data_IF_730545751729
#
_entry.id   IF_730545751729
#
_cell.length_a   1.000
_cell.length_b   1.000
_cell.length_c   1.000
_cell.angle_alpha   90.00
_cell.angle_beta   90.00
_cell.angle_gamma   90.00
#
_symmetry.space_group_name_H-M   'P 1'
#
loop_
_entity.id
_entity.type
_entity.pdbx_description
1 polymer ?
#
# COMPACT_ATOMS: atom_id res chain seq x y z
N UNK A 1 -6.48 -39.25 18.34
CA UNK A 1 -5.54 -37.98 18.61
C UNK A 1 -6.32 -37.23 16.88
N UNK A 2 -5.39 -37.75 16.35
CA UNK A 2 -5.97 -37.04 14.79
C UNK A 2 -7.32 -36.03 15.06
N UNK A 3 -8.53 -36.57 15.61
CA UNK A 3 -10.02 -36.18 15.29
C UNK A 3 -9.66 -34.83 16.64
N UNK A 4 -8.60 -34.83 17.63
CA UNK A 4 -8.98 -33.77 18.40
C UNK A 4 -7.53 -32.50 18.26
N UNK A 5 -7.11 -33.13 17.39
CA UNK A 5 -5.62 -32.21 17.01
C UNK A 5 -5.60 -32.20 15.47
N UNK A 6 -5.98 -30.89 15.18
CA UNK A 6 -5.49 -30.35 13.76
C UNK A 6 -4.27 -30.37 13.14
N UNK A 7 -3.19 -30.30 14.08
CA UNK A 7 -2.27 -29.76 14.08
C UNK A 7 -1.22 -31.31 13.84
N UNK A 8 -1.61 -32.26 14.67
CA UNK A 8 -1.40 -33.82 14.41
C UNK A 8 -1.82 -34.44 13.26
N UNK A 9 -3.20 -34.06 13.02
CA UNK A 9 -3.78 -35.04 11.77
C UNK A 9 -2.63 -33.83 10.36
N UNK A 10 -2.48 -32.98 10.59
CA UNK A 10 -1.51 -32.29 9.34
C UNK A 10 -0.25 -32.98 8.81
N UNK A 11 0.68 -32.94 10.38
CA UNK A 11 1.58 -33.45 10.53
C UNK A 11 1.73 -35.31 9.88
N UNK A 12 0.80 -35.94 10.23
CA UNK A 12 0.78 -37.28 9.78
C UNK A 12 0.68 -37.55 8.44
N UNK A 13 -0.53 -36.19 7.55
CA UNK A 13 -0.66 -36.21 6.21
C UNK A 13 0.34 -35.80 5.60
N UNK A 14 1.84 -35.03 5.96
CA UNK A 14 2.94 -34.59 5.66
C UNK A 14 4.11 -35.73 5.68
N UNK A 15 4.10 -36.81 6.31
CA UNK A 15 4.40 -37.70 6.22
C UNK A 15 3.95 -38.68 5.75
N UNK A 16 3.10 -39.30 5.63
CA UNK A 16 2.26 -40.73 4.99
C UNK A 16 2.18 -40.59 3.71
N UNK A 17 1.92 -39.33 3.34
CA UNK A 17 1.91 -39.17 1.78
C UNK A 17 2.91 -39.53 0.81
N UNK A 18 4.25 -39.09 1.43
CA UNK A 18 5.15 -39.16 0.85
C UNK A 18 5.96 -40.75 0.68
N UNK A 19 5.44 -41.48 1.77
CA UNK A 19 5.66 -42.82 2.14
C UNK A 19 5.11 -43.91 1.25
N UNK A 20 3.55 -43.03 1.16
CA UNK A 20 2.82 -44.18 0.03
C UNK A 20 3.51 -43.45 -1.35
N UNK A 21 3.68 -42.83 -1.66
CA UNK A 21 3.87 -41.80 -3.25
C UNK A 21 5.29 -42.62 -3.19
N UNK A 22 6.18 -43.06 -2.56
CA UNK A 22 7.22 -43.87 -2.74
C UNK A 22 7.24 -45.69 -3.43
N UNK A 23 6.03 -45.90 -2.95
CA UNK A 23 5.82 -47.00 -3.42
C UNK A 23 4.78 -46.83 -4.66
N UNK A 24 4.23 -46.15 -4.71
CA UNK A 24 3.14 -46.29 -5.86
C UNK A 24 4.36 -46.52 -7.52
N UNK A 25 3.50 -46.92 -8.50
CA UNK A 25 3.93 -46.95 -9.93
C UNK A 25 4.46 -45.67 -10.78
N UNK A 26 4.64 -45.58 -12.02
CA UNK A 26 4.72 -44.47 -12.32
C UNK A 26 2.97 -43.57 -13.41
N UNK A 27 2.35 -44.97 -13.27
CA UNK A 27 0.90 -44.84 -13.62
C UNK A 27 0.31 -44.11 -12.88
N UNK A 28 0.01 -44.47 -11.13
CA UNK A 28 -0.29 -44.82 -10.34
C UNK A 28 -0.19 -43.41 -10.09
N UNK A 29 1.36 -42.62 -9.84
CA UNK A 29 1.83 -41.19 -9.22
C UNK A 29 0.99 -40.74 -10.31
N UNK A 30 1.07 -40.64 -11.89
CA UNK A 30 0.30 -39.80 -12.51
C UNK A 30 -1.33 -39.83 -12.16
N UNK A 31 -1.91 -40.72 -12.06
CA UNK A 31 -3.28 -40.79 -11.43
C UNK A 31 -3.72 -40.22 -10.74
N UNK A 32 -2.84 -40.46 -9.91
CA UNK A 32 -3.10 -39.74 -8.25
C UNK A 32 -2.99 -38.04 -8.52
N UNK A 33 -1.93 -37.90 -9.06
CA UNK A 33 -1.61 -36.02 -9.36
C UNK A 33 -2.97 -35.21 -9.86
N UNK A 34 -3.10 -36.31 -11.24
CA UNK A 34 -4.31 -35.55 -11.80
C UNK A 34 -5.41 -36.15 -10.94
N UNK A 35 -6.11 -36.71 -10.01
CA UNK A 35 -7.20 -36.83 -8.57
C UNK A 35 -6.69 -35.73 -7.83
N UNK A 36 -5.49 -35.18 -7.70
CA UNK A 36 -5.32 -33.96 -6.48
C UNK A 36 -5.19 -32.83 -7.06
N UNK A 37 -5.03 -32.63 -8.54
CA UNK A 37 -5.39 -31.42 -9.16
C UNK A 37 -6.84 -31.09 -9.46
N UNK A 38 -7.67 -32.11 -9.55
CA UNK A 38 -9.14 -32.15 -9.74
C UNK A 38 -9.85 -31.72 -8.36
N UNK A 39 -8.89 -32.29 -7.48
CA UNK A 39 -9.55 -31.81 -5.84
C UNK A 39 -8.96 -30.43 -5.59
N UNK A 40 -7.82 -29.86 -5.53
CA UNK A 40 -7.06 -28.60 -5.14
C UNK A 40 -8.03 -27.83 -6.27
N UNK A 41 -8.67 -27.80 -6.98
CA UNK A 41 -9.38 -26.95 -7.99
C UNK A 41 -10.81 -27.04 -6.98
N UNK A 42 -11.42 -27.50 -6.67
CA UNK A 42 -12.57 -27.07 -5.90
C UNK A 42 -12.89 -25.95 -5.43
N UNK A 43 -13.67 -25.36 -5.27
CA UNK A 43 -14.85 -24.33 -4.70
C UNK A 43 -14.72 -24.15 -3.81
N UNK A 44 -15.16 -25.74 -2.92
CA UNK A 44 -15.54 -25.92 -1.38
C UNK A 44 -14.35 -25.52 -0.26
N UNK A 45 -13.11 -25.51 -0.84
CA UNK A 45 -12.12 -25.39 -0.13
C UNK A 45 -12.23 -23.62 0.17
N UNK A 46 -12.96 -22.13 -0.23
CA UNK A 46 -12.91 -21.42 0.35
C UNK A 46 -13.74 -20.95 1.30
N UNK A 47 -14.10 -21.98 2.18
CA UNK A 47 -14.44 -21.84 3.71
C UNK A 47 -13.32 -22.24 4.22
N UNK A 48 -12.30 -22.54 4.18
CA UNK A 48 -10.77 -22.92 4.84
C UNK A 48 -9.93 -22.30 4.66
N UNK A 49 -10.50 -20.85 3.62
CA UNK A 49 -9.08 -19.79 3.46
C UNK A 49 -8.60 -18.91 4.85
N UNK A 50 -9.39 -18.63 5.94
CA UNK A 50 -9.20 -18.30 7.08
C UNK A 50 -8.39 -19.06 8.16
N UNK A 51 -8.33 -20.63 7.84
CA UNK A 51 -7.84 -21.64 8.64
C UNK A 51 -6.48 -22.21 9.01
N UNK A 52 -5.84 -22.10 9.39
CA UNK A 52 -4.44 -22.60 9.89
C UNK A 52 -4.34 -23.69 10.66
N UNK A 53 -3.64 -24.83 10.29
CA UNK A 53 -3.59 -25.10 9.31
C UNK A 53 -4.94 -25.27 8.07
N UNK A 54 -4.60 -25.35 7.01
CA UNK A 54 -5.62 -25.86 5.96
C UNK A 54 -5.49 -26.65 5.02
N UNK A 55 -6.72 -27.85 4.89
CA UNK A 55 -6.56 -28.78 3.63
C UNK A 55 -5.25 -28.87 3.04
N UNK A 56 -5.44 -27.50 2.09
CA UNK A 56 -4.95 -27.35 0.69
C UNK A 56 -3.32 -27.23 1.26
N UNK A 57 -2.77 -26.64 2.06
CA UNK A 57 -1.76 -26.50 2.68
C UNK A 57 -1.00 -27.75 3.26
N UNK A 58 -2.27 -28.22 3.97
CA UNK A 58 -1.45 -30.12 4.28
C UNK A 58 -1.51 -31.05 2.69
N UNK A 59 -1.98 -30.53 1.70
CA UNK A 59 -1.75 -31.29 0.51
C UNK A 59 -0.12 -30.98 -0.30
N UNK A 60 -0.20 -29.59 -0.38
CA UNK A 60 0.49 -29.02 -0.92
C UNK A 60 1.98 -29.16 -0.07
N UNK A 61 2.20 -29.64 0.88
CA UNK A 61 3.25 -29.57 2.09
C UNK A 61 3.66 -30.72 1.57
N UNK A 62 2.55 -31.81 1.83
CA UNK A 62 3.45 -33.14 1.80
C UNK A 62 3.31 -33.58 -0.18
N UNK A 63 2.72 -32.84 -1.04
CA UNK A 63 3.23 -33.11 -2.39
C UNK A 63 4.91 -32.45 -2.61
N UNK A 64 5.06 -31.41 -2.09
CA UNK A 64 6.57 -30.98 -2.22
C UNK A 64 7.56 -32.03 -1.31
N UNK A 65 7.29 -32.30 -0.53
CA UNK A 65 8.25 -33.73 0.12
C UNK A 65 8.02 -35.03 -0.64
N UNK A 66 7.32 -35.17 -1.45
CA UNK A 66 7.18 -36.40 -2.62
C UNK A 66 8.02 -36.62 -3.67
N UNK A 67 8.87 -37.97 -3.50
CA UNK A 67 10.09 -37.87 -5.05
C UNK A 67 9.64 -39.23 -5.28
N UNK A 68 9.59 -38.88 -6.94
CA UNK A 68 9.61 -37.88 -7.73
C UNK A 68 8.76 -36.62 -7.25
N UNK A 69 8.87 -35.54 -7.45
CA UNK A 69 8.15 -34.54 -7.16
C UNK A 69 6.65 -34.31 -7.98
N UNK A 70 5.61 -34.74 -7.80
CA UNK A 70 4.39 -34.28 -8.71
C UNK A 70 4.59 -33.05 -9.41
N UNK A 71 4.22 -33.29 -10.62
CA UNK A 71 3.78 -31.76 -11.98
C UNK A 71 2.93 -31.37 -12.01
N UNK A 72 2.21 -29.86 -10.84
CA UNK A 72 1.33 -29.15 -10.78
C UNK A 72 1.12 -28.13 -11.80
N UNK A 73 0.11 -27.72 -12.17
CA UNK A 73 -0.08 -26.38 -13.05
C UNK A 73 0.39 -25.04 -12.40
N UNK A 74 1.12 -24.50 -12.96
CA UNK A 74 1.91 -23.16 -11.94
C UNK A 74 0.77 -22.04 -11.70
N UNK A 75 -0.27 -22.02 -12.18
CA UNK A 75 -1.29 -20.95 -12.32
C UNK A 75 -1.85 -21.37 -10.85
N UNK A 76 -2.06 -22.97 -10.79
CA UNK A 76 -2.56 -23.76 -10.09
C UNK A 76 -1.99 -23.29 -8.65
N UNK A 77 -0.53 -23.45 -8.48
CA UNK A 77 -0.09 -23.42 -7.27
C UNK A 77 -0.15 -21.76 -7.08
N UNK A 78 0.22 -21.26 -7.78
CA UNK A 78 -0.04 -19.49 -7.65
C UNK A 78 -1.13 -19.14 -6.69
N UNK A 79 -2.69 -19.45 -7.53
CA UNK A 79 -3.83 -19.50 -6.82
C UNK A 79 -3.48 -20.00 -5.30
N UNK A 80 -3.26 -21.04 -5.26
CA UNK A 80 -3.34 -21.78 -3.52
C UNK A 80 -2.15 -21.37 -2.70
N UNK A 81 -1.08 -21.04 -3.34
CA UNK A 81 -0.43 -20.33 -2.22
C UNK A 81 -1.24 -18.92 -1.85
N UNK A 82 -1.41 -17.61 -2.83
CA UNK A 82 -2.42 -16.26 -1.76
C UNK A 82 -3.21 -17.08 -1.54
N UNK A 83 -4.17 -17.78 -1.77
CA UNK A 83 -5.70 -17.79 -1.12
C UNK A 83 -5.65 -18.31 -0.51
N UNK A 84 -4.73 -19.43 0.05
CA UNK A 84 -4.50 -20.72 1.32
C UNK A 84 -3.81 -20.38 2.28
N UNK A 85 -2.76 -19.71 1.79
CA UNK A 85 -1.61 -18.84 2.32
C UNK A 85 -0.15 -20.31 2.38
N UNK A 86 -0.53 -21.04 1.36
CA UNK A 86 0.40 -22.14 1.35
C UNK A 86 1.56 -21.87 0.09
N UNK A 87 2.45 -20.46 0.78
CA UNK A 87 3.31 -19.61 -0.12
C UNK A 87 4.45 -20.30 0.09
N UNK A 88 5.46 -21.17 0.75
CA UNK A 88 6.48 -21.82 0.46
C UNK A 88 6.19 -23.00 0.15
N UNK A 89 5.28 -23.52 0.31
CA UNK A 89 5.17 -24.83 -0.50
C UNK A 89 4.55 -24.53 -2.05
N UNK A 90 4.10 -23.63 -2.67
CA UNK A 90 4.19 -23.21 -3.65
C UNK A 90 5.20 -22.67 -4.25
N UNK A 91 6.01 -22.01 -3.58
CA UNK A 91 7.06 -21.32 -4.10
C UNK A 91 8.44 -22.41 -4.31
N UNK A 92 8.53 -23.82 -3.57
CA UNK A 92 9.41 -24.59 -3.43
C UNK A 92 8.87 -25.67 -4.83
N UNK A 93 7.57 -26.04 -4.47
CA UNK A 93 7.37 -26.68 -6.34
C UNK A 93 7.84 -26.07 -7.62
N UNK A 94 7.59 -24.83 -7.58
CA UNK A 94 7.22 -23.72 -8.69
C UNK A 94 9.16 -23.49 -9.05
N UNK A 95 10.13 -23.21 -8.06
CA UNK A 95 11.37 -23.60 -7.97
C UNK A 95 11.98 -24.45 -8.27
N UNK A 96 11.61 -25.40 -7.75
CA UNK A 96 12.40 -26.88 -7.93
C UNK A 96 11.96 -27.24 -9.68
N UNK A 97 10.47 -26.31 -10.39
CA UNK A 97 10.50 -26.97 -11.96
C UNK A 97 11.43 -26.06 -12.47
N UNK A 98 12.12 -24.93 -12.00
CA UNK A 98 12.42 -24.15 -12.85
C UNK A 98 13.82 -24.53 -12.88
N UNK A 99 14.10 -25.19 -11.80
CA UNK A 99 15.77 -25.42 -11.77
C UNK A 99 16.17 -27.24 -12.40
N UNK A 100 14.63 -28.02 -12.87
CA UNK A 100 14.79 -29.34 -13.21
C UNK A 100 15.55 -29.42 -14.80
N UNK A 101 16.61 -29.84 -14.72
CA UNK A 101 17.70 -29.36 -16.02
C UNK A 101 16.68 -30.10 -16.92
N UNK A 102 16.18 -31.06 -17.07
CA UNK A 102 15.58 -31.95 -17.76
C UNK A 102 14.47 -30.62 -18.56
N UNK A 103 13.93 -29.93 -18.42
CA UNK A 103 13.05 -28.79 -18.19
C UNK A 103 14.02 -27.69 -18.70
N UNK A 104 14.97 -27.27 -18.30
CA UNK A 104 15.64 -26.26 -18.86
C UNK A 104 16.06 -26.63 -20.35
N UNK A 105 16.33 -27.40 -20.99
CA UNK A 105 16.47 -27.74 -22.17
C UNK A 105 15.37 -27.45 -23.12
N UNK A 106 14.05 -28.21 -22.59
CA UNK A 106 13.24 -28.32 -23.38
C UNK A 106 12.04 -26.43 -23.22
N UNK A 107 12.72 -25.63 -22.23
CA UNK A 107 12.43 -24.33 -22.34
C UNK A 107 12.83 -23.63 -23.12
N UNK A 108 14.36 -23.77 -23.10
CA UNK A 108 15.18 -23.39 -23.95
C UNK A 108 14.36 -23.66 -25.50
N UNK A 109 14.21 -24.53 -25.96
CA UNK A 109 13.33 -25.19 -27.28
C UNK A 109 11.44 -23.66 -27.26
N UNK A 110 11.29 -24.16 -25.93
CA UNK A 110 9.70 -23.23 -25.72
C UNK A 110 9.86 -22.34 -25.58
N UNK A 111 10.66 -21.79 -25.46
CA UNK A 111 11.07 -20.22 -25.06
C UNK A 111 11.07 -19.69 -26.72
N UNK A 112 11.51 -20.67 -27.57
CA UNK A 112 11.69 -19.83 -29.53
C UNK A 112 10.37 -19.95 -29.49
N UNK A 113 9.35 -20.80 -28.83
CA UNK A 113 7.91 -21.09 -29.10
C UNK A 113 6.81 -20.00 -28.57
N UNK A 114 7.28 -19.48 -27.51
CA UNK A 114 6.26 -18.67 -26.56
C UNK A 114 5.50 -19.55 -25.06
N UNK A 115 5.58 -21.13 -25.18
CA UNK A 115 4.73 -22.01 -24.50
C UNK A 115 5.11 -22.07 -23.12
N UNK A 116 6.51 -22.08 -22.41
CA UNK A 116 6.85 -22.15 -20.98
C UNK A 116 6.74 -21.19 -20.21
N UNK A 117 6.33 -19.82 -20.44
CA UNK A 117 6.61 -19.29 -19.34
C UNK A 117 5.98 -19.35 -17.91
N UNK A 118 4.61 -19.77 -17.83
CA UNK A 118 3.79 -20.20 -16.99
C UNK A 118 4.25 -20.25 -15.32
N UNK A 119 5.75 -21.36 -15.88
CA UNK A 119 6.38 -20.98 -14.34
C UNK A 119 6.98 -20.31 -13.72
N UNK A 120 7.49 -19.35 -14.72
CA UNK A 120 8.39 -18.34 -13.99
C UNK A 120 7.62 -16.90 -14.27
N UNK A 121 6.68 -17.18 -14.52
CA UNK A 121 5.23 -15.83 -14.38
C UNK A 121 4.89 -16.26 -13.24
N UNK A 122 4.19 -17.38 -12.76
CA UNK A 122 4.22 -17.43 -11.50
C UNK A 122 4.86 -17.73 -10.28
N UNK A 123 5.91 -17.62 -10.82
CA UNK A 123 6.89 -17.69 -9.79
C UNK A 123 7.14 -15.97 -9.19
N UNK A 124 7.11 -15.58 -10.03
CA UNK A 124 7.63 -14.11 -10.84
C UNK A 124 6.73 -13.05 -9.74
N UNK A 125 5.55 -13.72 -10.05
CA UNK A 125 4.36 -12.77 -8.91
C UNK A 125 4.25 -12.94 -7.88
N UNK A 126 4.28 -14.42 -7.19
CA UNK A 126 4.49 -14.72 -5.87
C UNK A 126 5.47 -14.08 -5.16
N UNK A 127 6.93 -14.10 -6.27
CA UNK A 127 7.92 -13.01 -5.12
C UNK A 127 7.37 -11.84 -5.04
N UNK A 128 6.98 -11.22 -6.00
CA UNK A 128 6.02 -9.60 -6.28
C UNK A 128 4.95 -9.81 -4.88
N UNK A 129 3.78 -10.15 -4.91
CA UNK A 129 3.53 -10.61 -3.89
C UNK A 129 3.70 -10.27 -2.20
N UNK A 130 4.94 -11.09 -1.96
CA UNK A 130 5.32 -11.22 -0.92
C UNK A 130 6.27 -9.72 -1.08
N UNK A 131 6.66 -9.03 -1.43
CA UNK A 131 7.33 -7.99 -1.60
C UNK A 131 9.39 -8.84 -1.65
N UNK A 132 9.25 -9.90 -2.19
CA UNK A 132 10.69 -10.36 -2.29
C UNK A 132 11.71 -10.35 -3.48
N UNK A 133 11.88 -9.10 -3.32
CA UNK A 133 12.62 -8.00 -4.12
C UNK A 133 13.93 -9.20 -4.85
N UNK A 134 15.09 -9.49 -3.98
CA UNK A 134 16.06 -9.92 -4.43
C UNK A 134 15.66 -10.81 -4.76
N UNK A 135 14.61 -12.01 -4.98
CA UNK A 135 14.44 -12.97 -5.33
C UNK A 135 13.76 -12.83 -7.03
N UNK A 136 13.01 -11.74 -6.55
CA UNK A 136 12.40 -11.28 -7.90
C UNK A 136 13.79 -11.09 -9.33
N UNK A 137 14.66 -9.37 -8.56
CA UNK A 137 15.56 -9.84 -9.32
C UNK A 137 16.38 -10.57 -10.08
N UNK A 138 16.64 -11.69 -9.24
CA UNK A 138 17.50 -12.53 -9.26
C UNK A 138 16.63 -13.71 -10.10
N UNK A 139 15.39 -13.99 -10.38
CA UNK A 139 14.75 -14.67 -10.95
C UNK A 139 14.61 -14.04 -12.27
N UNK A 140 14.35 -12.93 -12.77
CA UNK A 140 14.52 -11.96 -13.96
C UNK A 140 15.60 -11.55 -14.46
N UNK A 141 16.81 -11.56 -13.75
CA UNK A 141 18.12 -11.29 -14.39
C UNK A 141 18.32 -12.39 -15.26
N UNK A 142 17.71 -13.71 -15.02
CA UNK A 142 18.23 -14.91 -15.50
C UNK A 142 17.35 -15.62 -16.82
N UNK A 143 16.03 -14.63 -16.69
CA UNK A 143 14.85 -15.35 -17.70
C UNK A 143 14.77 -13.71 -18.64
N UNK A 144 15.35 -12.27 -18.44
CA UNK A 144 15.12 -11.39 -19.43
C UNK A 144 16.00 -11.66 -20.42
N UNK A 145 15.32 -11.04 -21.96
CA UNK A 145 15.90 -11.23 -23.55
C UNK A 145 16.84 -9.89 -23.45
N UNK A 146 16.28 -8.43 -22.85
CA UNK A 146 17.31 -7.70 -23.01
C UNK A 146 17.95 -7.27 -22.12
N UNK A 147 19.11 -6.99 -22.48
CA UNK A 147 20.41 -6.30 -21.79
C UNK A 147 19.72 -4.85 -20.89
N UNK A 148 19.30 -4.05 -21.65
CA UNK A 148 18.49 -3.02 -20.95
C UNK A 148 17.42 -3.05 -19.79
N UNK A 149 16.67 -4.29 -19.63
CA UNK A 149 16.16 -4.84 -18.81
C UNK A 149 17.23 -5.54 -17.33
N UNK A 150 17.70 -6.20 -18.14
CA UNK A 150 18.82 -6.60 -17.23
C UNK A 150 19.63 -5.56 -16.53
N UNK A 151 19.95 -4.43 -16.93
CA UNK A 151 21.12 -3.14 -16.69
C UNK A 151 19.94 -2.52 -15.75
N UNK A 152 18.26 -2.02 -15.94
CA UNK A 152 17.42 -1.30 -14.97
C UNK A 152 17.07 -2.21 -14.19
N UNK A 153 16.87 -3.28 -13.74
CA UNK A 153 16.76 -4.18 -12.92
C UNK A 153 18.14 -4.21 -11.88
N UNK A 154 19.23 -4.38 -12.73
CA UNK A 154 20.47 -3.71 -11.42
C UNK A 154 20.57 -2.81 -10.78
N UNK A 155 20.15 -1.40 -11.00
CA UNK A 155 19.95 0.04 -10.64
C UNK A 155 19.13 -0.18 -10.08
N UNK A 156 17.74 -0.79 -10.22
CA UNK A 156 16.48 -0.77 -9.12
C UNK A 156 17.30 -1.31 -8.21
N UNK A 157 17.72 -2.57 -7.85
CA UNK A 157 18.36 -3.27 -6.66
C UNK A 157 19.86 -2.60 -6.16
N UNK A 158 19.92 -1.27 -6.69
CA UNK A 158 21.24 -0.54 -5.97
C UNK A 158 20.86 0.93 -5.51
N UNK A 159 18.78 1.30 -6.15
CA UNK A 159 18.29 2.16 -5.17
C UNK A 159 18.71 3.08 -6.53
N UNK A 160 19.58 3.38 -7.65
CA UNK A 160 19.68 4.20 -8.66
C UNK A 160 18.38 4.46 -9.53
N UNK A 161 17.25 4.90 -9.23
CA UNK A 161 16.15 5.10 -9.58
C UNK A 161 15.65 5.51 -11.27
N UNK A 162 16.89 6.79 -11.22
CA UNK A 162 16.76 7.27 -12.51
C UNK A 162 17.26 6.67 -13.82
N UNK A 163 18.17 5.82 -12.85
CA UNK A 163 19.23 4.89 -14.16
C UNK A 163 18.45 3.95 -14.01
N UNK A 164 17.61 3.50 -13.71
CA UNK A 164 16.82 2.50 -13.95
C UNK A 164 15.41 2.55 -14.75
N UNK A 165 14.84 3.59 -14.38
CA UNK A 165 13.64 4.53 -15.33
C UNK A 165 14.31 4.29 -16.86
N UNK A 166 15.36 5.26 -17.05
CA UNK A 166 15.65 5.82 -18.51
C UNK A 166 16.18 4.19 -19.37
N UNK A 167 17.21 3.18 -18.20
CA UNK A 167 16.95 2.07 -18.98
C UNK A 167 15.62 0.95 -19.61
N UNK A 168 14.64 1.37 -18.76
CA UNK A 168 13.30 0.53 -19.31
C UNK A 168 12.42 1.25 -20.27
N UNK A 169 12.63 2.40 -20.66
CA UNK A 169 12.53 3.43 -21.97
C UNK A 169 13.42 2.85 -22.61
N UNK A 170 14.39 3.00 -22.88
CA UNK A 170 15.24 2.35 -23.77
C UNK A 170 15.16 1.30 -24.14
N UNK A 171 14.67 0.38 -23.43
CA UNK A 171 14.13 -1.16 -23.78
C UNK A 171 12.52 -1.26 -24.50
N UNK A 172 11.82 -0.54 -24.07
CA UNK A 172 10.73 -0.02 -24.98
C UNK A 172 11.06 0.63 -26.12
N UNK A 173 11.45 1.68 -25.86
CA UNK A 173 12.09 2.17 -27.64
C UNK A 173 13.07 1.04 -28.78
N UNK A 174 13.73 0.35 -28.00
CA UNK A 174 14.29 -0.72 -28.52
C UNK A 174 13.53 -1.90 -29.18
N UNK A 175 12.38 -2.25 -28.18
CA UNK A 175 11.27 -3.27 -28.70
C UNK A 175 10.59 -2.34 -29.97
N UNK A 176 10.03 -1.24 -29.79
CA UNK A 176 9.47 -0.33 -30.70
C UNK A 176 10.23 -0.70 -32.18
N UNK A 177 11.24 -0.68 -32.32
CA UNK A 177 12.20 -0.29 -33.48
C UNK A 177 12.19 -2.17 -33.64
N UNK A 178 11.86 -2.87 -33.25
CA UNK A 178 11.70 -4.48 -33.74
C UNK A 178 13.31 -5.10 -33.61
N UNK A 179 14.27 -4.33 -32.72
CA UNK A 179 15.19 -5.34 -33.16
C UNK A 179 15.60 -6.46 -32.39
N UNK A 180 14.55 -6.75 -31.54
CA UNK A 180 14.61 -8.03 -30.63
C UNK A 180 13.09 -8.50 -30.62
N UNK A 181 12.54 -9.41 -30.64
CA UNK A 181 11.63 -10.22 -29.89
C UNK A 181 11.12 -9.77 -28.63
N UNK A 182 9.67 -9.53 -27.92
CA UNK A 182 9.99 -9.37 -26.67
C UNK A 182 8.96 -10.57 -26.26
N UNK A 183 9.03 -11.04 -24.96
CA UNK A 183 7.49 -11.53 -23.97
C UNK A 183 6.76 -10.18 -23.65
N UNK A 184 5.29 -11.00 -23.80
CA UNK A 184 4.46 -9.95 -22.96
C UNK A 184 4.77 -9.69 -22.04
N UNK A 185 5.11 -10.56 -20.75
CA UNK A 185 5.78 -10.79 -19.40
C UNK A 185 6.64 -9.40 -19.35
N UNK A 186 7.81 -9.81 -20.48
CA UNK A 186 8.82 -8.68 -19.95
C UNK A 186 8.12 -7.02 -20.56
N UNK A 187 7.79 -6.60 -21.25
CA UNK A 187 7.05 -5.93 -21.21
C UNK A 187 6.12 -5.07 -20.40
N UNK A 188 5.19 -6.15 -19.66
CA UNK A 188 4.37 -5.75 -18.61
C UNK A 188 5.66 -5.53 -17.69
N UNK A 189 6.52 -5.97 -16.97
CA UNK A 189 7.92 -5.33 -16.38
C UNK A 189 8.35 -3.85 -16.66
N UNK A 190 8.42 -3.92 -17.53
CA UNK A 190 9.22 -2.47 -18.24
C UNK A 190 7.58 -1.45 -17.16
N UNK A 191 6.70 -1.59 -17.62
CA UNK A 191 5.73 -0.61 -17.70
C UNK A 191 5.63 -0.52 -15.95
N UNK A 192 5.44 -1.73 -15.64
CA UNK A 192 5.06 -1.69 -13.97
C UNK A 192 6.13 -1.51 -13.38
N UNK A 193 7.58 -1.50 -13.31
CA UNK A 193 8.97 -1.24 -12.69
C UNK A 193 9.17 0.46 -13.46
N UNK A 194 8.58 0.33 -14.40
CA UNK A 194 9.00 1.79 -14.55
C UNK A 194 8.24 2.61 -14.44
N UNK A 195 6.81 2.38 -13.90
CA UNK A 195 5.59 3.07 -12.84
C UNK A 195 6.09 3.06 -11.13
N UNK A 196 6.69 2.68 -10.93
CA UNK A 196 7.05 2.22 -9.60
C UNK A 196 8.38 3.14 -9.48
N UNK A 197 9.31 3.15 -10.62
CA UNK A 197 10.45 3.71 -10.47
C UNK A 197 10.32 5.50 -10.41
N UNK A 198 8.81 5.74 -10.94
CA UNK A 198 8.56 7.26 -11.29
C UNK A 198 7.66 7.76 -9.57
N UNK A 199 7.17 6.89 -9.20
CA UNK A 199 6.81 7.13 -7.58
C UNK A 199 7.93 6.88 -6.72
N UNK A 200 8.96 6.41 -7.01
CA UNK A 200 9.95 6.57 -5.99
C UNK A 200 11.09 7.90 -6.24
N UNK A 201 11.11 8.04 -7.54
CA UNK A 201 11.34 9.80 -7.80
C UNK A 201 10.79 11.02 -7.33
N UNK A 202 8.90 10.40 -7.02
CA UNK A 202 8.25 11.36 -7.00
C UNK A 202 7.85 12.62 -7.76
N UNK A 203 7.78 11.69 -9.18
CA UNK A 203 7.04 12.59 -10.15
C UNK A 203 5.92 12.19 -10.56
N UNK A 204 4.96 12.72 -9.51
CA UNK A 204 3.64 12.72 -9.31
C UNK A 204 2.81 13.00 -10.26
N UNK A 205 3.16 14.36 -10.90
CA UNK A 205 2.75 14.93 -11.97
C UNK A 205 2.55 14.56 -12.99
N UNK A 206 3.83 13.59 -13.93
CA UNK A 206 3.57 12.66 -14.85
C UNK A 206 2.93 11.64 -14.42
N UNK A 207 2.48 11.01 -13.36
CA UNK A 207 1.91 9.36 -12.92
C UNK A 207 0.20 9.77 -13.21
N UNK A 208 -0.20 11.27 -13.11
CA UNK A 208 -1.50 12.17 -12.61
C UNK A 208 -2.28 12.08 -14.22
N UNK A 209 -1.26 12.69 -14.75
CA UNK A 209 -1.06 12.63 -16.27
C UNK A 209 -1.15 11.33 -17.62
N UNK A 210 -0.64 10.29 -16.78
CA UNK A 210 -0.55 8.83 -17.92
C UNK A 210 -1.68 8.44 -17.45
N UNK A 211 -1.85 8.75 -15.73
CA UNK A 211 -3.15 7.87 -15.43
C UNK A 211 -4.50 8.41 -16.18
N UNK A 212 -4.47 9.53 -16.56
CA UNK A 212 -5.60 10.10 -17.10
C UNK A 212 -5.33 9.72 -18.98
N UNK A 213 -4.70 10.00 -19.26
CA UNK A 213 -4.57 9.31 -20.88
C UNK A 213 -4.67 8.02 -20.81
N UNK A 214 -4.42 7.08 -20.34
CA UNK A 214 -4.00 5.08 -20.35
C UNK A 214 -6.08 5.18 -19.59
N UNK A 215 -6.24 6.21 -19.05
CA UNK A 215 -7.70 5.42 -18.42
C UNK A 215 -7.47 4.11 -17.03
N UNK A 216 -6.03 4.64 -16.46
CA UNK A 216 -5.70 3.98 -15.16
C UNK A 216 -6.29 4.39 -13.90
N UNK A 217 -7.34 4.43 -13.61
CA UNK A 217 -8.07 5.07 -12.38
C UNK A 217 -7.14 4.90 -11.42
N UNK A 218 -6.40 4.16 -10.83
CA UNK A 218 -5.84 3.30 -9.64
C UNK A 218 -4.02 4.63 -9.67
N UNK A 219 -3.57 4.45 -10.96
CA UNK A 219 -2.82 5.33 -10.65
C UNK A 219 -2.89 6.57 -10.86
N UNK A 220 -4.16 7.64 -11.69
CA UNK A 220 -4.44 8.71 -11.93
C UNK A 220 -4.77 9.09 -9.99
N UNK A 221 -5.64 8.23 -8.97
CA UNK A 221 -6.04 8.25 -7.46
C UNK A 221 -4.77 8.60 -6.80
N UNK A 222 -4.09 7.63 -7.11
CA UNK A 222 -2.55 7.26 -6.55
C UNK A 222 -2.02 8.50 -6.21
N UNK A 223 -1.71 9.19 -7.54
CA UNK A 223 -1.10 10.18 -7.83
C UNK A 223 -1.43 11.41 -7.11
N UNK A 224 -2.72 11.46 -7.56
CA UNK A 224 -3.86 13.04 -7.57
C UNK A 224 -3.99 12.89 -6.28
N UNK A 225 -4.00 12.30 -5.31
CA UNK A 225 -4.39 12.60 -3.78
C UNK A 225 -3.34 13.14 -3.24
N UNK A 226 -2.06 13.27 -3.68
CA UNK A 226 -1.21 14.10 -3.18
C UNK A 226 -0.89 15.45 -3.71
N UNK A 227 -1.31 15.56 -5.15
CA UNK A 227 -0.98 16.33 -5.88
C UNK A 227 -1.96 17.89 -6.09
N UNK A 228 -3.29 17.20 -5.79
CA UNK A 228 -4.86 17.77 -5.96
C UNK A 228 -4.91 18.79 -4.77
N UNK A 229 -5.64 19.53 -5.23
CA UNK A 229 -6.53 20.19 -3.71
C UNK A 229 -7.85 19.03 -3.95
N UNK A 230 -7.55 18.51 -2.86
CA UNK A 230 -8.68 17.12 -2.37
C UNK A 230 -10.11 17.77 -2.31
N UNK A 231 -10.58 19.27 -1.76
CA UNK A 231 -11.71 19.95 -1.46
C UNK A 231 -12.06 20.17 -3.07
N UNK A 232 -11.35 20.85 -3.79
CA UNK A 232 -12.24 20.74 -5.63
C UNK A 232 -12.97 19.73 -6.22
N UNK A 233 -11.77 18.93 -6.44
CA UNK A 233 -11.78 17.67 -7.09
C UNK A 233 -12.67 16.75 -6.51
N UNK A 234 -13.67 17.10 -5.49
CA UNK A 234 -14.25 15.81 -4.35
C UNK A 234 -15.04 14.87 -5.39
N UNK A 235 -15.96 15.17 -6.64
CA UNK A 235 -16.46 14.91 -7.80
C UNK A 235 -15.79 14.30 -8.83
N UNK A 236 -14.76 14.53 -9.26
CA UNK A 236 -13.77 14.02 -9.77
C UNK A 236 -13.32 12.80 -8.81
N UNK A 237 -12.85 12.71 -8.01
CA UNK A 237 -12.34 11.63 -6.93
C UNK A 237 -13.27 10.07 -7.14
N UNK A 238 -14.54 11.10 -7.12
CA UNK A 238 -15.92 9.90 -6.28
C UNK A 238 -16.11 9.18 -7.56
N UNK A 239 -15.69 9.69 -9.18
CA UNK A 239 -15.54 8.78 -10.30
C UNK A 239 -14.65 7.74 -10.54
N UNK A 240 -13.40 8.93 -10.02
CA UNK A 240 -12.31 7.54 -10.25
C UNK A 240 -12.36 6.31 -9.12
N UNK A 241 -12.68 6.83 -7.87
CA UNK A 241 -13.10 5.27 -6.85
C UNK A 241 -13.99 4.29 -7.23
N UNK A 242 -15.39 4.83 -8.26
CA UNK A 242 -15.92 3.57 -8.92
C UNK A 242 -15.22 3.60 -10.18
N UNK A 243 -14.84 4.29 -10.87
CA UNK A 243 -14.11 3.70 -12.20
C UNK A 243 -13.04 2.51 -11.86
N UNK A 244 -12.82 2.36 -10.72
CA UNK A 244 -11.80 1.14 -10.41
C UNK A 244 -11.69 0.12 -10.17
N UNK A 245 -10.80 -0.92 -10.22
CA UNK A 245 -11.08 -2.46 -10.34
C UNK A 245 -12.11 -2.72 -8.97
N UNK A 246 -12.95 -4.36 -9.18
CA UNK A 246 -13.40 -4.63 -8.03
C UNK A 246 -12.22 -4.81 -7.15
N UNK A 247 -11.55 -5.65 -7.60
CA UNK A 247 -10.25 -6.21 -6.47
C UNK A 247 -9.74 -4.78 -6.03
N UNK A 248 -8.96 -4.07 -5.99
CA UNK A 248 -9.02 -2.79 -5.40
C UNK A 248 -9.72 -2.38 -4.84
N UNK A 249 -10.90 -2.08 -5.30
CA UNK A 249 -12.23 -1.21 -4.68
C UNK A 249 -12.31 -2.33 -3.41
N UNK A 250 -11.52 -3.61 -3.19
CA UNK A 250 -11.91 -4.14 -1.25
C UNK A 250 -10.20 -3.76 -0.88
N UNK A 251 -9.85 -3.48 -1.66
CA UNK A 251 -8.20 -2.97 -0.89
C UNK A 251 -8.26 -1.61 0.26
N UNK A 252 -7.07 -2.18 1.19
CA UNK A 252 -7.07 -0.90 2.31
C UNK A 252 -6.98 -0.12 1.70
N UNK A 253 -6.30 0.47 0.61
CA UNK A 253 -6.22 2.03 -0.32
C UNK A 253 -7.24 2.26 -0.71
N UNK A 254 -8.08 1.43 -1.34
CA UNK A 254 -9.78 1.75 -1.46
C UNK A 254 -10.29 2.74 -0.33
N UNK A 255 -10.74 2.18 0.68
CA UNK A 255 -11.41 2.04 1.90
C UNK A 255 -10.09 3.15 2.62
N UNK A 256 -9.50 3.80 2.21
CA UNK A 256 -8.71 5.19 2.96
C UNK A 256 -8.84 5.92 1.92
N UNK A 257 -9.01 5.89 0.56
CA UNK A 257 -9.76 7.13 -0.25
C UNK A 257 -11.17 7.49 -0.19
N UNK A 258 -11.99 6.58 -0.02
CA UNK A 258 -13.25 6.35 0.33
C UNK A 258 -13.91 7.12 1.69
N UNK A 259 -12.73 6.80 2.79
CA UNK A 259 -13.12 7.18 4.15
C UNK A 259 -12.47 8.51 4.30
N UNK A 260 -11.45 9.23 3.32
CA UNK A 260 -10.59 10.34 3.44
C UNK A 260 -11.69 11.26 2.51
N UNK A 261 -12.05 11.05 1.98
CA UNK A 261 -13.56 11.59 0.98
C UNK A 261 -14.95 11.64 2.02
N UNK A 262 -15.04 10.78 2.70
CA UNK A 262 -15.92 10.86 3.56
C UNK A 262 -15.83 12.46 4.65
N UNK A 263 -14.43 11.89 5.21
CA UNK A 263 -13.69 13.47 6.12
C UNK A 263 -14.27 14.43 5.76
N UNK A 264 -13.85 14.90 4.48
CA UNK A 264 -13.51 15.95 3.95
C UNK A 264 -14.84 16.66 3.61
N UNK A 265 -16.14 15.68 3.57
CA UNK A 265 -17.29 16.31 3.05
C UNK A 265 -18.28 16.65 4.33
N UNK A 266 -17.28 16.74 5.54
CA UNK A 266 -17.82 17.19 6.84
C UNK A 266 -17.22 18.48 7.18
N UNK A 267 -15.80 18.35 6.60
CA UNK A 267 -15.17 19.78 6.76
C UNK A 267 -15.83 20.93 5.86
N UNK A 268 -15.99 20.89 4.93
CA UNK A 268 -16.67 21.34 3.55
C UNK A 268 -17.96 22.48 3.73
N UNK A 269 -18.63 22.08 4.82
CA UNK A 269 -19.94 21.66 5.22
C UNK A 269 -19.80 23.33 6.00
N UNK A 270 -18.81 23.85 6.68
CA UNK A 270 -18.38 24.96 7.56
C UNK A 270 -19.79 26.56 7.68
N UNK A 271 -20.45 26.15 6.64
CA UNK A 271 -21.46 26.86 6.64
C UNK A 271 -22.69 26.52 6.63
N UNK A 272 -23.55 25.60 6.91
CA UNK A 272 -24.85 25.09 6.25
C UNK A 272 -25.42 24.54 7.54
N UNK A 273 -26.54 24.69 8.01
CA UNK A 273 -27.33 24.55 9.07
C UNK A 273 -28.21 23.38 8.92
N UNK A 274 -27.60 21.94 8.51
CA UNK A 274 -28.02 20.75 9.26
C UNK A 274 -28.29 20.48 10.32
N UNK A 275 -29.79 20.03 11.24
CA UNK A 275 -29.72 19.79 12.48
C UNK A 275 -29.10 18.89 12.73
N UNK A 276 -28.73 18.58 14.07
CA UNK A 276 -27.84 17.80 14.61
C UNK A 276 -27.94 16.18 14.80
N UNK A 277 -29.33 15.69 14.19
CA UNK A 277 -29.31 14.73 13.72
C UNK A 277 -28.78 13.76 12.52
N UNK A 278 -28.29 15.00 11.44
CA UNK A 278 -27.67 14.37 9.94
C UNK A 278 -26.35 14.41 10.70
N UNK A 279 -25.83 15.27 11.24
CA UNK A 279 -24.55 15.33 11.87
C UNK A 279 -24.09 13.84 13.07
N UNK A 280 -24.75 13.50 13.48
CA UNK A 280 -24.63 12.24 14.55
C UNK A 280 -24.77 10.73 13.22
N UNK A 281 -25.11 10.64 12.23
CA UNK A 281 -25.37 10.02 11.52
C UNK A 281 -23.95 9.77 10.38
N UNK A 282 -23.89 11.10 9.83
CA UNK A 282 -22.24 11.33 8.85
C UNK A 282 -21.33 10.65 9.65
N UNK A 283 -21.04 10.80 11.37
CA UNK A 283 -20.16 10.65 11.81
C UNK A 283 -20.32 9.31 12.39
N UNK A 284 -21.36 8.66 12.63
CA UNK A 284 -21.32 7.14 12.82
C UNK A 284 -20.74 6.52 11.43
N UNK A 285 -21.51 6.77 10.48
CA UNK A 285 -20.98 6.21 8.92
C UNK A 285 -19.50 6.09 8.54
N UNK A 286 -18.78 7.40 8.84
CA UNK A 286 -17.36 7.61 8.93
C UNK A 286 -16.51 6.20 9.77
N UNK A 287 -16.92 6.59 11.05
CA UNK A 287 -16.41 5.21 11.72
C UNK A 287 -16.99 4.08 11.36
N UNK A 288 -17.58 3.77 10.49
CA UNK A 288 -17.78 2.48 10.09
C UNK A 288 -17.24 2.05 9.19
N UNK A 289 -16.81 3.58 8.08
CA UNK A 289 -15.95 3.30 6.74
C UNK A 289 -14.40 2.78 7.72
N UNK A 290 -14.03 3.69 8.63
CA UNK A 290 -12.46 3.87 8.94
C UNK A 290 -12.86 1.97 9.51
N UNK A 291 -13.63 1.17 10.34
CA UNK A 291 -13.83 -0.22 11.00
C UNK A 291 -13.78 -0.76 9.67
N UNK A 292 -14.05 -0.84 8.42
CA UNK A 292 -14.19 -1.47 7.03
C UNK A 292 -12.41 -1.34 6.58
N UNK A 293 -12.07 -0.55 6.56
CA UNK A 293 -10.77 -0.12 5.75
C UNK A 293 -10.00 -0.96 7.06
N UNK A 294 -10.01 -0.77 8.22
CA UNK A 294 -9.43 -1.65 9.19
C UNK A 294 -9.54 -3.28 8.99
N UNK A 295 -10.39 -3.62 9.05
CA UNK A 295 -10.57 -5.07 8.64
C UNK A 295 -10.28 -5.63 7.32
N UNK A 296 -10.08 -4.55 6.28
CA UNK A 296 -9.62 -4.99 5.39
C UNK A 296 -7.97 -4.96 5.52
N UNK A 297 -7.70 -4.29 6.56
CA UNK A 297 -5.89 -4.59 7.04
C UNK A 297 -5.71 -5.85 7.55
N UNK A 298 -6.61 -6.37 7.70
CA UNK A 298 -6.38 -7.32 8.42
C UNK A 298 -6.89 -8.55 8.04
N UNK A 299 -7.31 -8.91 7.26
CA UNK A 299 -7.88 -9.81 6.01
C UNK A 299 -6.46 -9.82 5.52
N UNK A 300 -6.14 -8.60 5.04
CA UNK A 300 -5.16 -8.78 3.94
C UNK A 300 -3.59 -8.73 4.70
N UNK A 301 -3.58 -8.87 5.96
CA UNK A 301 -2.31 -9.75 6.77
C UNK A 301 -2.47 -11.15 6.82
N UNK A 302 -3.84 -11.95 7.26
CA UNK A 302 -3.81 -12.51 7.19
C UNK A 302 -4.00 -13.72 5.96
N UNK A 303 -3.61 -13.39 5.06
CA UNK A 303 -3.32 -13.83 3.80
C UNK A 303 -1.83 -13.87 3.84
N UNK A 304 -1.28 -13.06 4.11
CA UNK A 304 0.54 -13.08 3.96
C UNK A 304 1.02 -14.60 4.95
N UNK A 305 1.95 -15.06 5.09
CA UNK A 305 2.31 -15.70 5.75
C UNK A 305 2.57 -15.33 7.14
N UNK A 306 2.46 -16.57 7.99
CA UNK A 306 2.67 -16.20 9.97
C UNK A 306 4.26 -15.51 10.08
N UNK A 307 5.51 -15.65 8.78
CA UNK A 307 6.68 -15.10 9.71
C UNK A 307 6.61 -14.00 9.07
N UNK A 308 7.08 -12.47 9.34
CA UNK A 308 7.18 -11.49 9.17
C UNK A 308 8.44 -11.33 7.48
N UNK A 309 7.32 -10.38 6.65
CA UNK A 309 8.06 -10.17 5.21
C UNK A 309 7.50 -8.39 4.92
N UNK A 310 8.62 -8.11 4.27
CA UNK A 310 8.52 -6.98 3.55
C UNK A 310 7.04 -6.38 3.00
N UNK A 311 6.21 -7.17 2.55
CA UNK A 311 4.56 -7.34 2.66
C UNK A 311 4.09 -6.56 3.81
N UNK A 312 4.65 -6.96 5.01
CA UNK A 312 3.77 -7.13 6.57
C UNK A 312 4.49 -5.07 6.48
N UNK A 313 5.11 -4.72 5.98
CA UNK A 313 5.98 -3.35 6.90
C UNK A 313 4.81 -2.23 5.54
N UNK A 314 4.49 -2.67 4.56
CA UNK A 314 3.14 -1.96 3.74
C UNK A 314 1.99 -1.48 4.44
N UNK A 315 1.19 -3.11 5.08
CA UNK A 315 0.69 -3.26 5.66
C UNK A 315 0.56 -2.48 6.86
N UNK A 316 1.53 -2.49 7.42
CA UNK A 316 1.73 -1.57 9.00
C UNK A 316 1.72 0.03 8.48
N UNK A 317 2.17 0.00 7.78
CA UNK A 317 2.30 1.73 6.82
C UNK A 317 0.69 1.97 6.76
N UNK A 318 -0.07 1.16 6.25
CA UNK A 318 -1.81 1.42 6.09
C UNK A 318 -2.20 1.53 7.15
N UNK A 319 -2.14 0.62 8.65
CA UNK A 319 -2.62 0.08 9.64
C UNK A 319 -2.50 1.50 10.44
N UNK A 320 -0.62 2.20 9.94
CA UNK A 320 -1.23 3.97 10.62
C UNK A 320 -1.58 4.63 9.67
N UNK A 321 -1.60 4.86 8.76
CA UNK A 321 -2.62 6.05 7.81
C UNK A 321 -4.33 5.38 8.19
N UNK A 322 -4.41 4.60 8.46
CA UNK A 322 -6.20 4.32 9.17
C UNK A 322 -6.27 4.88 10.62
N UNK A 323 -5.71 4.88 11.04
CA UNK A 323 -5.11 5.62 12.55
C UNK A 323 -5.60 6.58 12.35
N UNK A 324 -4.25 7.07 11.96
CA UNK A 324 -4.18 8.58 11.59
C UNK A 324 -5.58 9.15 10.90
N UNK A 325 -5.97 8.73 10.08
CA UNK A 325 -7.41 9.33 9.85
C UNK A 325 -8.54 8.96 10.45
N UNK A 326 -8.85 8.19 12.07
CA UNK A 326 -9.48 8.41 12.70
C UNK A 326 -9.01 9.47 13.73
N UNK A 327 -7.72 10.02 14.03
CA UNK A 327 -7.48 10.95 14.62
C UNK A 327 -7.58 12.36 14.23
N UNK A 328 -7.46 12.34 12.83
CA UNK A 328 -8.01 13.65 11.59
C UNK A 328 -9.33 13.76 12.24
N UNK A 329 -10.57 12.39 12.21
CA UNK A 329 -11.88 12.75 12.41
C UNK A 329 -11.88 13.78 13.75
N UNK A 330 -11.20 13.69 14.93
CA UNK A 330 -11.31 14.64 15.75
C UNK A 330 -10.92 15.63 15.95
N UNK A 331 -9.43 15.69 14.95
CA UNK A 331 -9.10 17.33 14.52
C UNK A 331 -10.22 18.02 13.81
N UNK A 332 -10.92 17.70 12.99
CA UNK A 332 -11.79 17.89 12.36
C UNK A 332 -12.89 18.65 12.82
N UNK A 333 -13.54 17.92 13.73
CA UNK A 333 -14.56 18.09 14.41
C UNK A 333 -14.61 19.23 15.45
N UNK A 334 -12.92 19.29 16.02
CA UNK A 334 -12.50 20.50 17.03
C UNK A 334 -12.61 21.60 16.18
N UNK A 335 -11.33 21.59 14.94
CA UNK A 335 -11.69 22.63 14.39
C UNK A 335 -13.28 23.69 13.90
N UNK A 336 -14.09 22.67 13.61
CA UNK A 336 -15.58 23.10 13.38
C UNK A 336 -16.00 24.09 14.42
N UNK A 337 -15.85 23.52 15.73
CA UNK A 337 -16.40 23.90 16.91
C UNK A 337 -15.33 25.32 17.57
N UNK A 338 -13.85 25.50 16.74
CA UNK A 338 -13.17 26.51 17.32
C UNK A 338 -13.67 27.61 16.86
N UNK A 339 -13.72 28.79 17.90
CA UNK A 339 -14.29 29.86 17.91
C UNK A 339 -12.87 30.74 18.62
N UNK A 340 -12.96 32.41 18.40
CA UNK A 340 -12.27 32.89 19.27
C UNK A 340 -12.43 33.06 20.86
N UNK A 341 -12.97 33.02 21.20
CA UNK A 341 -13.09 32.59 22.89
C UNK A 341 -13.08 31.42 23.31
N UNK A 342 -12.51 29.88 22.35
CA UNK A 342 -12.45 28.93 22.90
C UNK A 342 -10.89 28.00 22.54
N UNK A 343 -10.31 29.08 21.32
CA UNK A 343 -9.23 29.21 20.50
C UNK A 343 -8.08 28.60 21.64
N UNK A 344 -7.67 28.97 22.54
CA UNK A 344 -6.43 27.95 23.61
C UNK A 344 -6.77 27.06 24.10
N UNK A 345 -7.71 26.49 24.29
CA UNK A 345 -8.50 25.17 24.73
C UNK A 345 -8.42 24.30 23.29
N UNK A 346 -8.94 24.41 22.39
CA UNK A 346 -8.54 23.78 21.17
C UNK A 346 -8.08 23.76 20.51
N UNK A 347 -6.63 24.24 21.02
CA UNK A 347 -5.18 24.77 20.36
C UNK A 347 -4.22 23.71 21.36
N UNK A 348 -5.01 23.72 22.83
CA UNK A 348 -4.40 22.48 23.96
C UNK A 348 -4.10 20.74 23.24
N UNK A 349 -5.64 20.79 22.66
CA UNK A 349 -5.79 19.50 22.23
C UNK A 349 -5.21 19.02 21.04
N UNK A 350 -5.00 19.98 20.21
CA UNK A 350 -4.32 19.88 18.83
C UNK A 350 -3.15 19.42 19.12
N UNK A 351 -2.34 19.81 19.86
CA UNK A 351 -1.19 19.75 20.35
C UNK A 351 -0.60 18.81 20.57
N UNK A 352 -1.77 18.25 21.74
CA UNK A 352 -1.29 16.42 21.77
C UNK A 352 -1.61 15.73 20.75
N UNK A 353 -2.42 15.82 19.85
CA UNK A 353 -2.09 14.83 18.91
C UNK A 353 -0.99 15.36 17.89
N UNK A 354 -0.70 16.32 17.67
CA UNK A 354 -0.02 16.46 16.54
C UNK A 354 1.98 15.89 17.16
N UNK A 355 1.54 16.58 18.82
CA UNK A 355 2.73 15.15 19.41
C UNK A 355 3.23 14.36 19.12
N UNK A 356 1.80 13.51 19.26
CA UNK A 356 1.69 11.67 18.70
C UNK A 356 2.29 11.27 17.39
N UNK A 357 1.94 12.48 16.61
CA UNK A 357 2.44 12.38 15.27
C UNK A 357 3.60 12.33 14.61
N UNK A 358 4.31 13.49 16.05
CA UNK A 358 5.71 13.73 15.26
C UNK A 358 6.87 12.92 15.91
N UNK A 359 6.34 11.88 16.83
CA UNK A 359 6.88 10.84 17.77
C UNK A 359 6.75 9.49 16.68
N UNK A 360 5.51 9.44 15.95
CA UNK A 360 5.29 8.48 15.32
C UNK A 360 5.59 8.80 13.54
N UNK A 361 6.96 8.49 13.10
CA UNK A 361 7.19 8.40 12.14
C UNK A 361 7.56 7.11 11.64
N UNK A 362 8.28 6.59 10.47
CA UNK A 362 8.69 5.41 9.72
C UNK A 362 10.43 5.46 9.81
N UNK A 363 10.70 4.17 10.21
CA UNK A 363 12.18 4.31 10.10
C UNK A 363 12.75 4.70 9.03
N UNK A 364 14.08 5.53 9.17
CA UNK A 364 14.93 5.77 8.19
C UNK A 364 15.52 4.74 6.71
N UNK A 365 15.41 3.55 7.31
CA UNK A 365 15.66 2.53 6.48
C UNK A 365 14.61 2.05 5.80
N UNK A 366 13.13 2.59 6.07
CA UNK A 366 11.97 2.13 5.20
C UNK A 366 11.79 2.82 4.20
N UNK A 367 11.01 2.27 2.88
CA UNK A 367 10.99 3.09 1.43
C UNK A 367 10.20 4.10 1.16
N UNK A 368 10.98 5.27 0.69
CA UNK A 368 10.91 6.79 0.30
C UNK A 368 9.07 6.97 0.21
N UNK A 369 8.64 6.08 -0.41
CA UNK A 369 7.09 6.07 -0.93
C UNK A 369 6.58 5.85 0.70
N UNK A 370 6.99 5.05 1.31
CA UNK A 370 6.02 5.27 3.33
C UNK A 370 6.03 6.86 3.51
N UNK A 371 7.35 7.18 3.44
CA UNK A 371 7.87 8.32 3.83
C UNK A 371 6.41 9.64 3.46
N UNK A 372 6.78 9.45 1.59
CA UNK A 372 6.05 10.05 0.84
C UNK A 372 4.23 10.30 1.08
N UNK A 373 3.86 9.38 1.59
CA UNK A 373 2.57 9.02 1.47
C UNK A 373 2.49 9.75 3.16
N UNK A 374 3.16 9.18 3.97
CA UNK A 374 2.64 10.13 5.83
C UNK A 374 3.39 11.58 5.70
N UNK A 375 3.92 12.22 4.53
CA UNK A 375 4.13 14.00 4.56
C UNK A 375 3.05 13.86 3.78
N UNK A 376 2.65 13.88 2.41
CA UNK A 376 1.52 14.30 1.70
C UNK A 376 0.16 13.92 2.49
N UNK A 377 0.43 12.97 3.40
CA UNK A 377 -1.27 13.11 4.46
C UNK A 377 -1.08 13.83 5.34
N UNK A 378 -0.28 13.92 6.03
CA UNK A 378 -0.16 15.28 7.31
C UNK A 378 -0.22 16.33 6.60
N UNK A 379 0.47 17.05 5.01
CA UNK A 379 0.11 18.24 4.70
C UNK A 379 -1.26 18.69 4.43
N UNK A 380 -2.03 17.39 3.76
CA UNK A 380 -3.51 18.05 4.13
C UNK A 380 -4.10 18.13 5.56
N UNK A 381 -3.94 17.51 6.42
CA UNK A 381 -4.50 18.10 7.51
C UNK A 381 -4.07 19.33 8.03
N UNK A 382 -2.74 19.39 7.95
CA UNK A 382 -1.92 20.76 8.12
C UNK A 382 -2.43 21.70 7.41
N UNK A 383 -2.59 21.77 6.24
CA UNK A 383 -3.35 22.80 5.54
C UNK A 383 -4.53 23.08 5.94
N UNK A 384 -5.65 21.92 6.18
CA UNK A 384 -6.87 22.34 7.08
C UNK A 384 -7.13 23.37 8.31
N UNK A 385 -5.90 22.67 9.16
CA UNK A 385 -6.11 23.19 10.51
C UNK A 385 -5.26 25.02 10.55
N UNK A 386 -4.36 25.24 8.87
CA UNK A 386 -3.84 26.68 8.87
C UNK A 386 -5.50 28.09 8.33
N UNK A 387 -5.70 26.68 7.33
CA UNK A 387 -6.90 27.41 6.90
C UNK A 387 -8.30 28.33 7.74
N UNK A 388 -8.20 27.15 9.23
CA UNK A 388 -8.83 28.14 10.26
C UNK A 388 -8.39 28.73 11.47
N UNK A 389 -7.29 28.63 11.75
CA UNK A 389 -6.31 29.13 12.49
C UNK A 389 -5.84 30.58 11.69
N UNK A 390 -5.68 30.43 10.84
CA UNK A 390 -4.88 31.90 10.06
C UNK A 390 -5.59 33.14 10.48
N UNK A 391 -7.26 32.85 9.94
CA UNK A 391 -7.93 34.42 9.57
C UNK A 391 -8.02 34.86 11.44
N UNK A 392 -7.62 34.21 12.27
CA UNK A 392 -8.03 34.10 13.72
C UNK A 392 -6.94 35.13 14.22
N UNK A 393 -5.31 34.66 13.73
CA UNK A 393 -4.28 35.33 14.09
C UNK A 393 -4.72 36.73 13.39
N UNK A 394 -5.08 37.07 12.09
CA UNK A 394 -5.02 38.20 11.61
C UNK A 394 -6.01 39.48 12.60
N UNK A 395 -7.30 38.54 13.48
CA UNK A 395 -7.98 39.27 13.74
C UNK A 395 -7.66 39.91 15.12
N UNK A 396 -6.47 38.76 15.55
CA UNK A 396 -5.93 39.09 16.79
C UNK A 396 -5.12 40.70 16.53
N UNK A 397 -4.59 40.40 15.66
CA UNK A 397 -3.13 41.02 15.35
C UNK A 397 -4.12 42.89 15.11
N UNK A 398 -5.37 42.96 14.12
CA UNK A 398 -6.04 43.97 14.10
C UNK A 398 -6.52 44.66 14.91
N UNK A 399 -6.80 43.60 16.45
CA UNK A 399 -7.74 43.92 17.25
C UNK A 399 -6.78 45.13 18.35
N UNK A 400 -5.18 44.53 18.51
CA UNK A 400 -4.72 44.96 19.29
C UNK A 400 -3.81 46.77 18.16
N UNK A 401 -3.81 46.93 16.99
CA UNK A 401 -3.92 47.99 16.69
C UNK A 401 -4.78 49.06 16.74
N UNK A 402 -6.16 48.19 17.05
CA UNK A 402 -7.02 49.05 17.24
C UNK A 402 -7.79 50.13 18.64
N UNK A 403 -6.70 49.29 19.61
CA UNK A 403 -6.77 49.70 21.12
C UNK A 403 -5.67 50.70 20.80
N UNK A 404 -4.77 50.91 20.22
CA UNK A 404 -3.85 51.94 19.90
C UNK A 404 -3.80 53.40 19.75
N UNK A 405 -5.21 53.66 19.51
CA UNK A 405 -5.41 55.20 18.82
C UNK A 405 -6.55 55.62 19.89
N UNK A 406 -6.49 56.12 20.37
CA UNK A 406 -7.42 57.05 21.60
C UNK A 406 -6.33 58.11 22.17
N UNK A 407 -5.86 58.99 22.37
CA UNK A 407 -5.35 59.44 23.78
C UNK A 407 -3.99 60.22 23.24
N UNK A 408 -4.53 61.82 22.58
CA UNK A 408 -3.57 62.79 22.17
C UNK A 408 -3.55 63.97 23.76
N UNK A 409 -2.41 63.84 24.10
CA UNK A 409 -1.85 65.08 24.87
C UNK A 409 -0.55 65.05 25.82
N UNK A 410 0.28 65.53 24.96
CA UNK A 410 1.38 66.14 25.71
C UNK A 410 2.57 66.01 26.96
N UNK A 411 3.65 65.84 26.66
CA UNK A 411 4.67 65.84 27.41
C UNK A 411 5.87 65.28 27.47
N UNK A 412 6.68 66.11 27.78
CA UNK A 412 8.31 65.97 27.65
C UNK A 412 9.45 64.94 28.22
N UNK A 413 10.44 64.59 27.59
CA UNK A 413 11.51 64.08 27.50
C UNK A 413 11.60 63.23 29.23
N UNK A 414 12.33 61.78 29.07
CA UNK A 414 13.67 62.03 29.73
C UNK A 414 13.71 59.99 29.81
N UNK A 415 14.61 59.64 29.69
CA UNK A 415 15.18 58.69 30.24
C UNK A 415 15.14 56.98 31.51
N UNK A 416 15.41 56.10 30.44
CA UNK A 416 15.48 54.94 31.22
C UNK A 416 14.54 53.89 31.48
N UNK A 417 15.29 52.28 30.84
CA UNK A 417 14.40 51.08 30.80
C UNK A 417 14.65 50.34 31.80
N UNK A 418 13.62 49.60 32.35
CA UNK A 418 13.27 48.11 31.98
C UNK A 418 12.27 47.41 32.18
N UNK A 419 11.44 46.90 31.45
CA UNK A 419 10.07 46.05 31.21
C UNK A 419 10.33 44.82 31.17
N UNK A 420 10.39 44.30 31.63
CA UNK A 420 10.34 42.48 31.32
C UNK A 420 8.42 42.66 31.30
N UNK A 421 8.02 42.20 29.73
CA UNK A 421 7.21 41.66 29.45
C UNK A 421 7.31 40.17 29.21
N UNK A 422 6.22 39.52 30.32
CA UNK A 422 5.89 38.17 29.84
C UNK A 422 4.71 38.41 29.82
N UNK A 423 4.50 37.70 28.03
CA UNK A 423 2.99 37.31 27.68
C UNK A 423 2.97 36.91 26.48
N UNK A 424 3.72 37.31 25.42
CA UNK A 424 3.23 37.12 23.87
C UNK A 424 3.64 36.00 23.06
N UNK A 425 4.69 34.93 23.80
CA UNK A 425 5.39 33.67 23.49
C UNK A 425 4.43 33.02 23.30
N UNK A 426 3.77 32.52 23.06
CA UNK A 426 2.79 31.15 23.66
C UNK A 426 1.87 30.68 21.85
N UNK A 427 1.67 31.47 21.28
CA UNK A 427 0.52 31.42 19.82
C UNK A 427 1.53 31.26 18.80
N UNK A 428 2.33 32.17 18.91
CA UNK A 428 3.87 31.31 17.52
C UNK A 428 3.94 30.10 17.68
N UNK A 429 3.50 29.06 18.41
CA UNK A 429 4.36 27.81 19.03
C UNK A 429 3.67 26.92 17.27
N UNK A 430 1.92 26.97 17.12
CA UNK A 430 1.43 26.17 16.61
C UNK A 430 1.31 26.35 15.10
N UNK A 431 2.18 27.84 14.66
CA UNK A 431 2.62 28.05 13.26
C UNK A 431 4.23 27.47 13.33
N UNK A 432 4.95 27.16 13.97
CA UNK A 432 6.30 27.12 13.71
C UNK A 432 6.38 25.35 13.39
N UNK A 433 5.31 24.61 14.20
CA UNK A 433 5.62 23.03 13.78
C UNK A 433 5.17 22.74 12.12
N UNK A 434 4.41 23.77 11.68
CA UNK A 434 4.13 23.55 9.92
C UNK A 434 5.39 23.53 9.38
N UNK A 435 6.48 23.97 9.46
CA UNK A 435 7.90 24.64 8.98
C UNK A 435 9.61 23.76 9.32
N UNK A 436 9.35 22.74 9.91
CA UNK A 436 10.77 21.91 10.07
C UNK A 436 10.26 20.46 10.32
N UNK A 437 10.69 19.82 8.68
CA UNK A 437 10.43 18.32 8.66
C UNK A 437 11.11 18.41 6.98
#
# INVERSE_FOLDING_TARGET
MVLLDKQFAYRIWTVVLPLVWRNLGSKERHDLTSGMIRQLAKPYHQAQTAMRPNIVQAILEALGACSPAPRLPPQLLRYLGQTYGAWYSSLGLLEQKILDRGEVESAIFDRAMGAELGAFDALSELYSSLSASHYFYGAWKRHCQYKETHIGLAYEQLGEWASAQSAYERAQTKARRGVLPYSEAEYCVWESRWAETTKRLQSWELLVELGGQESVAEMELEAGWRVWDWNERQMQVRQLIKATSTEFGSSPRAKFYETYLALSRGSGSLGGGGGGGAERSKAADFQRMCKEGIKACVQKWNELPAVGTAAHIELLHMFQLMVELGDASNIYASLASTKADNLESKSGDLKSVLQTWRERLPNVSDPINIWSDLVAWRQHVFKAINDVYVPFITQQAEGTKSKGGEGGGNGNSNGNGNGSGSGSGKNSVVASYAYRG
#
